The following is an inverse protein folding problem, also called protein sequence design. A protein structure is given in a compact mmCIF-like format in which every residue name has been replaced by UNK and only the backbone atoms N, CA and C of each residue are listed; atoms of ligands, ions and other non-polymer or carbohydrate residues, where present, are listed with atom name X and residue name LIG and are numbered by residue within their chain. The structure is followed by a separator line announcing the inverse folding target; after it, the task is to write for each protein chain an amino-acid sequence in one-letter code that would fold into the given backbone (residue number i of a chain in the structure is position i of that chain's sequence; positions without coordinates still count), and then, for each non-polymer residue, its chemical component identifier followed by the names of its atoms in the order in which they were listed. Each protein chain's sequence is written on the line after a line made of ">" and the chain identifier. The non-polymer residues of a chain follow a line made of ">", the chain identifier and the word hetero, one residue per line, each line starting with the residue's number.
data_IF_178119318350
#
_entry.id   IF_178119318350
#
_cell.length_a   1.000
_cell.length_b   1.000
_cell.length_c   1.000
_cell.angle_alpha   90.00
_cell.angle_beta   90.00
_cell.angle_gamma   90.00
#
_symmetry.space_group_name_H-M   'P 1'
#
loop_
_entity.id
_entity.type
_entity.pdbx_description
1 polymer ?
#
# COMPACT_ATOMS: atom_id res chain seq x y z
N UNK A 1 18.40 -8.96 30.05
CA UNK A 1 19.68 -8.01 29.32
C UNK A 1 19.57 -8.28 28.37
N UNK A 2 19.00 -6.74 27.14
CA UNK A 2 19.19 -6.97 25.45
C UNK A 2 20.23 -6.77 25.43
N UNK A 3 21.39 -7.85 25.01
CA UNK A 3 22.94 -7.27 24.97
C UNK A 3 22.44 -6.17 24.00
N UNK A 4 23.86 -5.35 24.20
CA UNK A 4 23.64 -4.01 23.22
C UNK A 4 24.49 -4.26 22.24
N UNK A 5 23.22 -4.61 21.08
CA UNK A 5 23.47 -4.68 19.60
C UNK A 5 24.43 -3.85 18.93
N UNK A 6 25.90 -4.74 18.83
CA UNK A 6 27.11 -4.10 17.83
C UNK A 6 26.71 -3.53 16.72
N UNK A 7 26.77 -1.99 16.53
CA UNK A 7 26.19 -1.59 15.19
C UNK A 7 27.37 -2.04 14.28
N UNK A 8 28.75 -2.28 14.39
CA UNK A 8 29.67 -2.72 13.54
C UNK A 8 29.67 -4.13 12.96
N UNK A 9 27.98 -5.07 13.47
CA UNK A 9 28.06 -6.15 12.88
C UNK A 9 28.08 -6.02 11.28
N UNK A 10 28.88 -6.98 10.68
CA UNK A 10 28.52 -7.17 9.40
C UNK A 10 27.51 -7.58 8.70
N UNK A 11 27.17 -7.45 7.37
CA UNK A 11 25.91 -8.22 6.72
C UNK A 11 26.38 -9.39 6.76
N UNK A 12 27.09 -10.24 6.49
CA UNK A 12 27.41 -11.45 6.80
C UNK A 12 26.86 -12.16 8.24
N UNK A 13 27.48 -11.02 9.20
CA UNK A 13 26.84 -11.52 10.82
C UNK A 13 25.18 -11.48 11.17
N UNK A 14 24.83 -10.35 10.48
CA UNK A 14 23.55 -10.59 10.10
C UNK A 14 22.93 -11.32 9.75
N UNK A 15 23.13 -11.84 8.24
CA UNK A 15 22.55 -12.62 7.97
C UNK A 15 22.84 -14.02 8.37
N UNK A 16 23.88 -14.63 9.97
CA UNK A 16 23.55 -15.80 10.26
C UNK A 16 23.20 -15.57 11.13
N UNK A 17 22.73 -14.39 12.08
CA UNK A 17 21.66 -14.48 13.29
C UNK A 17 20.56 -14.61 13.26
N UNK A 18 19.87 -13.98 11.87
CA UNK A 18 18.72 -14.23 11.16
C UNK A 18 18.45 -15.61 11.17
N UNK A 19 19.60 -16.42 10.03
CA UNK A 19 19.48 -17.61 10.16
C UNK A 19 19.46 -18.61 11.31
N UNK A 20 20.17 -18.26 11.96
CA UNK A 20 19.64 -19.12 13.79
C UNK A 20 18.62 -18.83 14.20
N UNK A 21 17.86 -17.63 14.20
CA UNK A 21 16.96 -17.40 14.85
C UNK A 21 15.48 -18.02 14.10
N UNK A 22 15.81 -18.01 12.92
CA UNK A 22 14.56 -18.94 12.40
C UNK A 22 14.70 -20.35 12.30
N UNK A 23 16.01 -20.81 12.41
CA UNK A 23 16.05 -22.29 12.64
C UNK A 23 15.75 -22.55 14.28
N UNK A 24 15.81 -21.97 15.02
CA UNK A 24 16.08 -22.14 16.19
C UNK A 24 14.08 -22.04 16.64
N UNK A 25 12.96 -21.40 15.77
CA UNK A 25 12.07 -21.11 15.14
C UNK A 25 11.06 -22.26 14.63
N UNK A 26 12.27 -23.12 13.39
CA UNK A 26 11.29 -23.74 12.80
C UNK A 26 9.68 -24.39 12.89
N UNK A 27 9.62 -25.26 14.09
CA UNK A 27 8.07 -25.67 14.47
C UNK A 27 6.89 -24.42 14.52
N UNK A 28 7.58 -23.66 14.79
CA UNK A 28 6.72 -22.14 15.23
C UNK A 28 7.27 -20.86 13.87
N UNK A 29 6.70 -20.63 13.02
CA UNK A 29 6.92 -20.20 11.59
C UNK A 29 6.36 -18.77 12.19
N UNK A 30 5.22 -17.98 13.05
CA UNK A 30 5.05 -16.63 13.26
C UNK A 30 5.84 -16.85 14.57
N UNK A 31 6.89 -17.31 15.17
CA UNK A 31 7.85 -16.66 15.92
C UNK A 31 9.15 -16.59 15.46
N UNK A 32 9.15 -17.25 14.47
CA UNK A 32 10.85 -17.29 13.54
C UNK A 32 10.67 -15.89 12.92
N UNK A 33 9.45 -15.80 11.96
CA UNK A 33 9.54 -14.64 11.16
C UNK A 33 9.66 -13.36 12.66
N UNK A 34 8.67 -13.39 13.57
CA UNK A 34 8.91 -12.00 14.10
C UNK A 34 9.60 -11.55 15.09
N UNK A 35 10.67 -12.69 15.33
CA UNK A 35 11.86 -12.67 16.09
C UNK A 35 12.85 -12.45 15.20
N UNK A 36 13.14 -12.79 13.76
CA UNK A 36 14.24 -12.22 12.98
C UNK A 36 13.82 -10.86 12.65
N UNK A 37 12.59 -10.43 12.44
CA UNK A 37 11.97 -8.71 12.14
C UNK A 37 12.51 -8.09 13.28
N UNK A 38 12.00 -8.39 14.49
CA UNK A 38 12.80 -7.61 15.89
C UNK A 38 14.17 -7.44 15.98
N UNK A 39 14.38 -8.31 15.51
CA UNK A 39 16.35 -8.44 15.46
C UNK A 39 16.71 -7.43 14.30
N UNK A 40 16.04 -7.64 13.31
CA UNK A 40 16.87 -6.91 12.19
C UNK A 40 16.13 -5.19 12.66
N UNK A 41 14.93 -4.81 12.73
CA UNK A 41 14.17 -3.58 13.00
C UNK A 41 15.27 -3.07 14.18
N UNK A 42 15.53 -4.12 15.29
CA UNK A 42 16.32 -3.07 16.52
C UNK A 42 17.75 -2.93 15.79
N UNK A 43 18.51 -3.46 15.05
CA UNK A 43 19.50 -3.53 14.77
C UNK A 43 19.45 -2.06 13.60
N UNK A 44 18.04 -1.74 13.13
CA UNK A 44 18.05 -0.54 12.35
C UNK A 44 17.85 0.55 13.20
N UNK A 45 17.52 0.40 14.03
CA UNK A 45 17.32 1.44 14.90
C UNK A 45 18.68 1.87 15.60
N UNK A 46 19.39 0.75 16.28
CA UNK A 46 20.26 0.98 17.11
C UNK A 46 21.79 1.41 16.19
N UNK A 47 21.51 1.57 14.71
CA UNK A 47 22.33 2.52 13.83
C UNK A 47 22.03 3.50 12.96
N UNK A 48 20.93 4.27 13.48
CA UNK A 48 20.14 4.98 13.42
C UNK A 48 19.60 5.24 11.70
N UNK A 49 19.97 4.23 11.34
CA UNK A 49 18.59 4.24 9.97
C UNK A 49 17.81 4.51 9.58
N UNK A 50 16.84 3.85 10.85
CA UNK A 50 15.08 4.21 11.12
C UNK A 50 15.47 5.11 12.56
N UNK A 51 14.93 6.44 12.48
CA UNK A 51 14.78 7.54 13.16
C UNK A 51 13.43 7.24 13.77
N UNK A 52 13.28 6.39 14.90
CA UNK A 52 11.71 6.33 15.54
C UNK A 52 10.94 8.12 15.58
N UNK A 53 12.00 8.95 16.46
CA UNK A 53 11.37 10.43 16.99
C UNK A 53 10.92 10.88 15.54
N UNK A 54 11.15 10.94 14.03
CA UNK A 54 10.71 11.29 13.14
C UNK A 54 8.99 10.19 12.71
N UNK A 55 8.93 9.11 13.00
CA UNK A 55 8.07 8.51 13.04
C UNK A 55 6.70 8.61 13.80
N UNK A 56 6.85 9.01 14.46
CA UNK A 56 6.50 9.65 15.94
C UNK A 56 6.02 11.24 15.90
N UNK A 57 6.07 11.42 14.40
CA UNK A 57 5.36 13.14 13.96
C UNK A 57 4.07 12.65 13.21
N UNK A 58 4.37 11.40 13.24
CA UNK A 58 3.11 10.66 11.70
C UNK A 58 1.60 11.32 12.89
N UNK A 59 0.48 11.86 12.25
CA UNK A 59 -0.61 12.06 12.73
C UNK A 59 -1.68 10.61 12.47
N UNK A 60 -1.81 10.09 13.22
CA UNK A 60 -2.87 9.07 13.30
C UNK A 60 -4.20 9.94 13.21
N UNK A 61 -5.33 9.37 12.65
CA UNK A 61 -6.64 10.14 12.65
C UNK A 61 -7.08 8.52 13.22
N UNK A 62 -8.38 8.76 14.27
CA UNK A 62 -9.02 7.95 14.49
C UNK A 62 -10.14 7.30 13.28
N UNK A 63 -10.08 5.78 13.22
CA UNK A 63 -10.48 5.07 12.27
C UNK A 63 -11.93 5.38 11.46
N UNK A 64 -12.38 5.77 10.40
CA UNK A 64 -13.32 6.37 9.56
C UNK A 64 -14.65 5.59 9.57
N UNK A 65 -15.68 5.21 9.89
CA UNK A 65 -16.57 4.45 9.60
C UNK A 65 -17.84 5.54 9.43
N UNK A 66 -18.05 6.17 9.07
CA UNK A 66 -19.07 7.06 8.58
C UNK A 66 -19.07 7.26 6.93
N UNK A 67 -19.30 5.84 6.28
CA UNK A 67 -19.81 5.98 4.86
C UNK A 67 -20.21 4.32 5.12
N UNK A 68 -20.64 3.30 3.75
CA UNK A 68 -21.70 2.36 3.26
C UNK A 68 -21.15 1.01 3.65
N UNK A 69 -19.40 1.45 3.58
CA UNK A 69 -18.80 0.02 3.68
C UNK A 69 -18.65 -1.01 4.86
N UNK A 70 -19.20 -0.02 5.85
CA UNK A 70 -19.61 -0.89 7.60
C UNK A 70 -17.81 -1.54 7.95
N UNK A 71 -17.10 -0.85 7.49
CA UNK A 71 -15.56 -1.27 7.75
C UNK A 71 -14.80 -0.20 8.26
N UNK A 72 -13.87 0.47 9.07
CA UNK A 72 -12.71 1.01 9.47
C UNK A 72 -11.94 1.44 8.19
N UNK A 73 -11.79 2.66 8.05
CA UNK A 73 -9.98 2.87 7.08
C UNK A 73 -9.40 3.27 8.27
N UNK A 74 -8.37 3.26 7.96
CA UNK A 74 -7.26 4.35 8.74
C UNK A 74 -6.78 5.16 7.73
N UNK A 75 -6.47 6.55 8.59
CA UNK A 75 -5.84 7.84 7.36
C UNK A 75 -4.59 8.23 8.17
N UNK A 76 -4.14 8.21 7.63
CA UNK A 76 -2.08 9.04 8.62
C UNK A 76 -1.55 9.96 7.69
N UNK A 77 -1.56 11.27 8.64
CA UNK A 77 -0.76 11.87 7.71
C UNK A 77 0.76 11.75 7.95
N UNK A 78 1.61 11.36 7.11
CA UNK A 78 2.75 10.67 7.32
C UNK A 78 3.86 12.03 6.86
N UNK A 79 4.41 12.50 8.51
CA UNK A 79 5.30 14.03 8.50
C UNK A 79 6.60 13.45 8.36
N UNK A 80 7.13 11.78 8.39
CA UNK A 80 8.26 11.50 8.39
C UNK A 80 9.05 11.53 6.65
N UNK A 81 7.84 11.17 5.86
CA UNK A 81 8.65 11.04 4.49
C UNK A 81 7.69 12.15 3.68
N UNK A 82 8.75 13.26 3.06
CA UNK A 82 8.88 13.78 1.91
C UNK A 82 7.79 13.06 0.88
N UNK A 83 6.92 14.18 0.36
CA UNK A 83 5.88 14.38 -0.67
C UNK A 83 6.71 14.27 -1.74
N UNK A 84 6.27 12.82 -2.86
CA UNK A 84 7.04 12.76 -4.23
C UNK A 84 5.95 13.32 -5.45
N UNK A 85 6.06 14.53 -5.97
CA UNK A 85 5.21 14.97 -6.33
C UNK A 85 4.90 14.07 -8.28
N UNK A 86 4.31 13.74 -8.67
CA UNK A 86 3.93 13.03 -10.00
C UNK A 86 4.98 13.94 -11.36
N UNK A 87 5.85 13.46 -11.65
CA UNK A 87 6.50 13.78 -12.83
C UNK A 87 7.34 14.70 -12.43
N UNK A 88 8.12 15.09 -11.00
CA UNK A 88 9.26 15.40 -10.37
C UNK A 88 9.87 14.25 -9.62
N UNK A 89 11.21 14.71 -10.18
CA UNK A 89 12.57 13.88 -9.65
C UNK A 89 12.71 14.16 -8.21
N UNK A 90 12.82 13.40 -7.15
CA UNK A 90 12.65 13.61 -5.41
C UNK A 90 14.54 13.73 -5.39
N UNK A 91 14.90 15.00 -5.01
CA UNK A 91 16.47 15.75 -4.90
C UNK A 91 16.81 15.06 -3.85
N UNK A 92 15.65 14.63 -2.55
CA UNK A 92 16.58 14.20 -1.40
C UNK A 92 17.47 12.87 -1.42
N UNK A 93 18.78 13.44 -0.08
CA UNK A 93 20.12 12.58 -0.58
C UNK A 93 20.01 10.63 -0.74
N UNK A 94 18.79 10.65 -0.08
CA UNK A 94 18.37 9.12 -0.08
C UNK A 94 17.97 8.66 -1.25
N UNK A 95 17.78 9.33 -2.13
CA UNK A 95 16.96 8.82 -3.94
C UNK A 95 18.74 8.84 -4.49
N UNK A 96 19.49 9.72 -4.50
CA UNK A 96 20.48 10.28 -5.49
C UNK A 96 21.72 9.96 -5.30
N UNK A 97 22.02 9.18 -3.58
CA UNK A 97 23.04 8.54 -3.06
C UNK A 97 23.58 7.11 -3.11
N UNK A 98 23.56 6.53 -4.17
CA UNK A 98 23.14 4.80 -4.03
C UNK A 98 24.96 4.16 -4.66
N UNK A 99 24.89 2.80 -4.35
CA UNK A 99 25.37 2.19 -5.16
C UNK A 99 24.88 0.93 -5.74
N UNK A 100 25.58 0.03 -7.10
CA UNK A 100 24.54 -0.55 -7.72
C UNK A 100 23.78 0.41 -8.74
N UNK A 101 22.79 0.02 -9.60
CA UNK A 101 21.81 0.16 -10.77
C UNK A 101 20.69 1.53 -10.06
N UNK A 102 20.54 0.93 -8.58
CA UNK A 102 19.23 1.87 -8.11
C UNK A 102 19.32 1.87 -6.77
N UNK A 103 18.35 3.00 -5.97
CA UNK A 103 18.66 3.08 -4.78
C UNK A 103 17.97 2.07 -3.36
N UNK A 104 17.94 0.80 -3.83
CA UNK A 104 17.52 -0.62 -3.81
C UNK A 104 18.01 -1.74 -3.75
N UNK A 105 19.59 -1.55 -4.50
CA UNK A 105 20.00 -2.35 -5.00
C UNK A 105 20.87 -2.91 -3.85
N UNK A 106 20.93 -4.03 -3.88
CA UNK A 106 21.52 -4.90 -2.52
C UNK A 106 23.33 -4.41 -2.24
N UNK A 107 23.76 -4.11 -3.28
CA UNK A 107 25.57 -3.21 -2.82
C UNK A 107 24.68 -2.21 -1.98
N UNK A 108 23.47 -1.45 -1.90
CA UNK A 108 23.61 -0.52 -0.96
C UNK A 108 23.94 -1.22 0.40
N UNK A 109 23.45 -2.12 0.55
CA UNK A 109 23.17 -2.57 1.73
C UNK A 109 25.01 -2.59 2.82
N UNK A 110 24.94 -2.36 3.84
CA UNK A 110 26.01 -2.15 4.60
C UNK A 110 27.23 -1.20 3.58
N UNK A 111 26.97 -0.54 2.61
CA UNK A 111 28.03 0.38 1.76
C UNK A 111 28.19 1.40 2.80
N UNK A 112 29.16 2.27 2.35
CA UNK A 112 29.78 3.59 2.84
C UNK A 112 28.71 4.70 3.04
N UNK A 113 27.81 4.61 1.97
CA UNK A 113 27.00 5.26 1.83
C UNK A 113 25.56 4.87 2.40
N UNK A 114 25.05 3.88 3.11
CA UNK A 114 24.16 3.62 4.00
C UNK A 114 25.20 2.69 5.39
N UNK A 115 25.51 2.93 5.62
CA UNK A 115 26.46 2.17 6.74
C UNK A 115 25.82 1.43 8.01
N UNK A 116 24.02 1.70 8.29
CA UNK A 116 23.29 0.97 9.50
C UNK A 116 22.16 0.12 7.95
N UNK A 117 22.45 0.53 7.15
CA UNK A 117 21.37 -0.47 6.27
C UNK A 117 21.93 -2.45 6.52
N UNK A 118 20.68 -3.19 6.79
CA UNK A 118 20.99 -4.61 7.30
C UNK A 118 20.00 -4.94 6.35
N UNK A 119 20.19 -6.15 5.77
CA UNK A 119 18.86 -7.01 5.17
C UNK A 119 19.79 -8.69 5.85
N UNK A 120 18.16 -8.84 5.22
CA UNK A 120 18.18 -10.80 5.26
C UNK A 120 17.70 -11.44 3.92
N UNK A 121 18.78 -12.22 3.24
CA UNK A 121 19.04 -13.19 1.96
C UNK A 121 17.85 -14.49 2.05
N UNK A 122 17.33 -14.43 1.38
CA UNK A 122 16.85 -15.72 1.00
C UNK A 122 16.35 -16.31 -0.20
N UNK A 123 16.15 -17.56 -0.11
CA UNK A 123 15.78 -18.35 -1.48
C UNK A 123 14.01 -18.14 -1.50
N UNK A 124 13.53 -17.71 -2.18
CA UNK A 124 11.79 -17.88 -2.68
C UNK A 124 11.58 -18.16 -3.94
N UNK A 125 10.35 -19.51 -4.79
CA UNK A 125 11.13 -19.95 -5.50
C UNK A 125 12.47 -20.64 -6.60
N UNK A 126 12.44 -19.47 -7.27
CA UNK A 126 13.45 -19.35 -8.27
C UNK A 126 14.98 -18.56 -7.87
N UNK A 127 14.06 -17.67 -7.27
CA UNK A 127 14.60 -16.20 -7.45
C UNK A 127 15.45 -16.08 -5.72
N UNK A 128 16.83 -15.60 -5.62
CA UNK A 128 16.97 -15.27 -4.55
C UNK A 128 16.46 -13.77 -4.15
N UNK A 129 15.83 -13.68 -3.32
CA UNK A 129 15.50 -12.21 -2.77
C UNK A 129 16.14 -11.45 -1.21
N UNK A 130 15.56 -10.43 -0.77
CA UNK A 130 16.81 -9.86 0.67
C UNK A 130 15.66 -9.28 0.83
N UNK A 131 15.26 -8.87 2.01
CA UNK A 131 14.69 -8.08 2.74
C UNK A 131 15.43 -6.98 3.43
N UNK A 132 14.88 -5.67 3.53
CA UNK A 132 15.27 -4.55 4.49
C UNK A 132 14.07 -3.65 4.68
N UNK A 133 14.21 -3.01 6.09
CA UNK A 133 13.46 -1.77 6.67
C UNK A 133 13.60 -0.83 5.29
N UNK A 134 12.56 0.07 5.58
CA UNK A 134 12.47 1.37 4.83
C UNK A 134 13.23 2.60 5.61
N UNK A 135 13.48 3.89 5.72
CA UNK A 135 13.96 4.60 6.35
C UNK A 135 12.31 5.24 7.09
N UNK A 136 11.60 4.67 6.75
CA UNK A 136 10.40 5.52 7.02
C UNK A 136 9.36 4.22 7.10
N UNK A 137 9.44 3.41 7.93
CA UNK A 137 8.24 2.04 8.04
C UNK A 137 7.00 2.88 8.57
N UNK A 138 5.76 2.19 7.63
CA UNK A 138 4.52 2.95 8.18
C UNK A 138 3.98 1.99 9.16
N UNK A 139 3.80 1.04 9.20
CA UNK A 139 3.71 0.27 10.89
C UNK A 139 4.42 -0.98 11.23
N UNK A 140 4.14 -1.37 12.00
CA UNK A 140 5.02 -2.99 12.75
C UNK A 140 5.44 -3.12 11.53
N UNK A 141 7.18 -3.74 11.31
CA UNK A 141 7.28 -4.54 10.77
C UNK A 141 7.53 -3.99 9.14
N UNK A 142 7.02 -3.18 8.68
CA UNK A 142 7.25 -2.60 7.65
C UNK A 142 8.41 -2.60 6.53
N UNK A 143 8.65 -3.71 5.96
CA UNK A 143 9.65 -3.87 4.50
C UNK A 143 9.30 -4.11 3.34
N UNK A 144 10.80 -3.52 2.65
CA UNK A 144 10.55 -3.91 1.52
C UNK A 144 11.40 -5.38 0.83
N UNK A 145 10.76 -6.21 0.28
CA UNK A 145 11.65 -7.79 -0.38
C UNK A 145 11.93 -7.46 -1.77
N UNK A 146 13.03 -7.30 -1.81
CA UNK A 146 13.71 -7.23 -3.57
C UNK A 146 14.22 -8.30 -3.90
N UNK A 147 14.26 -8.29 -5.09
CA UNK A 147 14.92 -8.97 -6.02
C UNK A 147 16.82 -8.56 -5.84
N UNK A 148 17.45 -9.85 -5.42
CA UNK A 148 18.87 -9.57 -5.09
C UNK A 148 19.62 -9.23 -6.44
N UNK A 149 18.68 -9.64 -7.58
CA UNK A 149 18.86 -9.22 -9.11
C UNK A 149 18.78 -7.97 -9.23
N UNK A 150 19.15 -6.89 -9.87
CA UNK A 150 18.27 -5.62 -10.56
C UNK A 150 17.66 -6.33 -11.95
N UNK A 151 16.36 -6.64 -11.49
CA UNK A 151 15.51 -6.68 -12.54
C UNK A 151 14.14 -5.78 -12.43
N UNK A 152 13.84 -5.25 -13.96
CA UNK A 152 12.87 -4.49 -13.97
C UNK A 152 11.24 -5.08 -12.78
N UNK A 153 10.31 -4.61 -12.60
CA UNK A 153 9.09 -4.57 -11.48
C UNK A 153 8.31 -5.39 -12.85
N UNK A 154 7.86 -6.57 -12.93
CA UNK A 154 7.08 -6.95 -14.26
C UNK A 154 6.23 -8.15 -13.23
N UNK A 155 4.76 -7.89 -13.34
CA UNK A 155 4.14 -8.86 -12.80
C UNK A 155 3.84 -9.99 -13.80
N UNK A 156 3.86 -11.20 -13.10
CA UNK A 156 3.88 -12.49 -13.98
C UNK A 156 3.11 -13.66 -12.84
N UNK A 157 3.04 -15.21 -13.26
CA UNK A 157 2.78 -16.20 -12.37
C UNK A 157 3.70 -16.29 -11.50
N UNK A 158 5.47 -15.73 -11.95
CA UNK A 158 5.97 -16.07 -10.58
C UNK A 158 6.19 -15.08 -9.15
N UNK A 159 5.53 -13.74 -9.59
CA UNK A 159 5.22 -13.09 -8.63
C UNK A 159 4.38 -13.52 -7.89
N UNK A 160 2.81 -14.58 -8.59
CA UNK A 160 1.82 -15.13 -7.50
C UNK A 160 2.58 -16.22 -6.58
N UNK A 161 3.53 -17.17 -7.14
CA UNK A 161 3.86 -17.98 -6.84
C UNK A 161 5.07 -17.64 -5.63
N UNK A 162 5.93 -16.63 -5.53
CA UNK A 162 6.48 -16.24 -4.59
C UNK A 162 5.74 -15.64 -3.37
N UNK A 163 4.59 -14.58 -3.86
CA UNK A 163 3.69 -14.27 -2.75
C UNK A 163 3.32 -15.39 -2.17
N UNK A 164 3.02 -16.47 -2.41
CA UNK A 164 2.10 -17.77 -1.65
C UNK A 164 3.19 -18.48 -0.93
N UNK A 165 4.31 -18.78 -1.51
CA UNK A 165 5.62 -19.09 -0.82
C UNK A 165 5.95 -18.42 0.59
N UNK A 166 5.95 -16.85 0.24
CA UNK A 166 6.24 -15.79 1.24
C UNK A 166 5.42 -15.85 2.19
N UNK A 167 4.33 -16.00 2.00
CA UNK A 167 2.92 -15.96 3.06
C UNK A 167 2.72 -17.58 3.54
N UNK A 168 3.02 -18.84 2.94
CA UNK A 168 3.26 -19.82 3.91
C UNK A 168 4.62 -19.83 4.93
N UNK A 169 5.79 -19.32 4.87
CA UNK A 169 6.88 -18.88 5.37
C UNK A 169 7.11 -17.70 6.60
N UNK A 170 5.93 -17.19 6.18
CA UNK A 170 5.20 -16.14 7.17
C UNK A 170 3.49 -15.82 7.35
N UNK A 171 3.51 -16.62 8.35
CA UNK A 171 1.65 -17.26 8.60
C UNK A 171 1.40 -15.61 9.11
N UNK A 172 -0.14 -15.19 8.92
CA UNK A 172 -0.46 -13.49 9.31
C UNK A 172 0.02 -12.19 8.40
N UNK A 173 1.41 -12.55 7.92
CA UNK A 173 2.17 -11.36 7.50
C UNK A 173 1.38 -11.39 6.22
N UNK A 174 1.55 -9.54 5.66
CA UNK A 174 0.98 -9.48 4.50
C UNK A 174 1.87 -9.24 3.50
N UNK A 175 2.19 -9.67 2.08
CA UNK A 175 2.61 -9.64 0.89
C UNK A 175 2.02 -8.73 0.00
N UNK A 176 2.67 -7.97 -0.17
CA UNK A 176 2.12 -6.74 -0.82
C UNK A 176 3.06 -6.65 -2.63
N UNK A 177 2.36 -6.60 -3.94
CA UNK A 177 3.09 -6.19 -4.86
C UNK A 177 2.32 -4.79 -5.33
N UNK A 178 2.97 -4.06 -5.66
CA UNK A 178 2.20 -2.90 -6.46
C UNK A 178 2.07 -3.23 -8.18
N UNK A 179 2.23 -2.25 -9.12
CA UNK A 179 1.80 -2.50 -10.15
C UNK A 179 3.21 -2.42 -10.80
N UNK A 180 3.05 -2.71 -11.88
CA UNK A 180 4.11 -2.63 -12.90
C UNK A 180 3.88 -1.98 -14.32
N UNK A 181 3.24 -0.92 -13.91
CA UNK A 181 3.16 -0.12 -15.25
C UNK A 181 3.62 1.18 -14.50
N UNK A 182 3.92 2.49 -15.19
CA UNK A 182 4.15 3.60 -14.78
C UNK A 182 2.75 4.64 -15.01
N UNK A 183 2.38 5.06 -13.97
CA UNK A 183 1.37 6.26 -13.92
C UNK A 183 0.18 5.19 -12.86
N UNK A 184 0.54 3.81 -11.93
CA UNK A 184 -0.04 3.12 -11.37
C UNK A 184 0.33 2.74 -9.73
N UNK A 185 0.90 3.88 -9.12
CA UNK A 185 1.26 3.94 -7.57
C UNK A 185 2.87 3.20 -7.57
N UNK A 186 3.23 2.63 -8.70
CA UNK A 186 4.63 2.42 -7.83
C UNK A 186 5.67 3.14 -8.41
N UNK A 187 6.37 3.50 -7.07
CA UNK A 187 7.48 4.11 -6.87
C UNK A 187 8.76 4.30 -7.62
N UNK A 188 9.39 2.79 -7.57
CA UNK A 188 10.42 2.12 -8.47
C UNK A 188 9.91 1.22 -9.12
N UNK A 189 9.53 1.52 -11.01
CA UNK A 189 9.77 0.26 -11.48
C UNK A 189 10.59 -0.39 -11.93
N UNK A 190 12.24 0.37 -11.92
CA UNK A 190 13.23 -0.47 -12.33
C UNK A 190 13.89 -1.62 -11.92
N UNK A 191 13.12 -1.67 -10.37
CA UNK A 191 13.86 -2.96 -9.65
C UNK A 191 12.84 -3.84 -9.06
N UNK A 192 12.53 -4.84 -8.95
CA UNK A 192 11.67 -5.96 -8.79
C UNK A 192 11.70 -5.89 -7.41
N UNK A 193 10.90 -5.63 -6.55
CA UNK A 193 9.97 -5.31 -5.22
C UNK A 193 8.82 -6.24 -4.96
N UNK A 194 8.51 -6.66 -3.70
CA UNK A 194 7.33 -6.52 -2.77
C UNK A 194 7.45 -5.27 -1.54
N UNK A 195 6.60 -4.79 -1.11
CA UNK A 195 6.02 -4.39 -0.09
C UNK A 195 5.52 -5.37 0.96
N UNK A 196 5.58 -5.35 2.31
CA UNK A 196 5.25 -6.22 3.24
C UNK A 196 5.32 -5.85 5.06
N UNK A 197 4.44 -6.25 5.31
CA UNK A 197 4.19 -5.90 7.10
C UNK A 197 3.34 -6.79 8.02
N UNK A 198 3.18 -6.57 9.41
CA UNK A 198 2.44 -7.09 10.02
C UNK A 198 1.17 -6.64 10.43
N UNK A 199 0.22 -5.66 9.73
CA UNK A 199 -1.03 -5.17 9.80
C UNK A 199 -2.26 -5.70 9.14
N UNK A 200 -3.53 -5.23 10.12
CA UNK A 200 -4.66 -5.50 10.24
C UNK A 200 -4.98 -4.71 8.88
N UNK A 201 -5.25 -5.45 7.81
CA UNK A 201 -5.52 -4.20 6.68
C UNK A 201 -6.80 -3.92 6.65
N UNK A 202 -7.77 -2.71 6.60
CA UNK A 202 -9.07 -2.66 6.18
C UNK A 202 -10.20 -3.66 5.17
N UNK A 203 -9.34 -3.70 3.94
CA UNK A 203 -10.12 -4.93 3.30
C UNK A 203 -10.07 -6.31 3.64
N UNK A 204 -9.01 -6.75 4.39
CA UNK A 204 -9.54 -7.85 5.05
C UNK A 204 -10.58 -8.28 5.43
N UNK A 205 -11.60 -7.44 6.17
CA UNK A 205 -12.43 -7.16 6.44
C UNK A 205 -13.61 -7.01 5.97
N UNK A 206 -13.54 -6.24 4.78
CA UNK A 206 -14.77 -6.44 3.92
C UNK A 206 -15.44 -7.36 3.46
N UNK A 207 -16.97 -7.13 3.52
CA UNK A 207 -17.75 -8.10 3.47
C UNK A 207 -18.17 -7.93 2.02
N UNK A 208 -18.13 -9.70 1.12
CA UNK A 208 -18.65 -9.96 -0.17
C UNK A 208 -19.70 -9.12 -0.48
N UNK A 209 -20.12 -8.32 -1.79
CA UNK A 209 -20.92 -8.07 -2.65
C UNK A 209 -21.33 -9.17 -3.45
N UNK A 210 -20.77 -9.96 -3.71
CA UNK A 210 -20.64 -11.14 -4.93
C UNK A 210 -19.91 -12.27 -4.44
N UNK A 211 -20.13 -13.63 -4.05
CA UNK A 211 -19.38 -14.65 -4.12
C UNK A 211 -19.42 -15.97 -5.34
N UNK A 212 -18.43 -16.44 -5.56
CA UNK A 212 -18.45 -17.52 -6.47
C UNK A 212 -17.49 -18.66 -5.65
N UNK A 213 -18.08 -19.62 -5.83
CA UNK A 213 -17.69 -21.24 -5.30
C UNK A 213 -16.80 -21.98 -6.58
N UNK A 214 -15.69 -22.23 -6.36
CA UNK A 214 -14.95 -23.14 -7.51
C UNK A 214 -14.45 -23.93 -6.98
N UNK A 215 -14.05 -25.28 -7.83
CA UNK A 215 -12.81 -26.47 -7.62
C UNK A 215 -14.36 -26.84 -6.91
N UNK A 216 -15.85 -27.48 -7.11
CA UNK A 216 -16.45 -27.65 -5.75
C UNK A 216 -16.86 -27.39 -4.40
N UNK A 217 -15.77 -26.16 -4.27
CA UNK A 217 -15.88 -25.16 -3.15
C UNK A 217 -14.89 -24.95 -2.64
N UNK A 218 -13.49 -25.76 -2.91
CA UNK A 218 -12.32 -25.68 -2.22
C UNK A 218 -11.96 -24.03 -2.55
N UNK A 219 -12.51 -23.41 -3.57
CA UNK A 219 -11.89 -21.77 -3.32
C UNK A 219 -13.11 -21.36 -3.80
N UNK A 220 -12.61 -20.20 -2.99
CA UNK A 220 -14.04 -19.25 -2.89
C UNK A 220 -13.60 -18.07 -3.77
N UNK A 221 -13.95 -17.12 -4.49
CA UNK A 221 -13.67 -16.24 -4.98
C UNK A 221 -14.73 -14.71 -4.44
N UNK A 222 -14.40 -14.01 -4.08
CA UNK A 222 -15.38 -12.38 -3.38
C UNK A 222 -15.33 -11.83 -4.05
N UNK A 223 -16.08 -10.58 -4.43
CA UNK A 223 -16.08 -9.51 -5.16
C UNK A 223 -16.40 -8.68 -3.74
N UNK A 224 -15.36 -7.86 -3.20
CA UNK A 224 -15.63 -7.14 -2.10
C UNK A 224 -16.64 -5.56 -2.17
N UNK A 225 -17.49 -5.28 -0.61
CA UNK A 225 -18.09 -4.27 -0.78
C UNK A 225 -17.05 -3.38 -0.11
N UNK A 226 -16.23 -2.30 -1.63
CA UNK A 226 -15.01 -1.49 -1.16
C UNK A 226 -15.15 -0.68 -1.81
N UNK A 227 -14.40 0.76 -1.56
CA UNK A 227 -14.45 1.74 -2.44
C UNK A 227 -13.30 1.63 -3.85
N UNK A 228 -12.97 0.73 -4.00
CA UNK A 228 -12.35 0.46 -5.17
C UNK A 228 -12.27 -1.07 -5.53
N UNK A 229 -12.95 -1.54 -6.46
CA UNK A 229 -12.69 -3.12 -7.03
C UNK A 229 -11.72 -4.02 -6.67
N UNK A 230 -12.27 -4.94 -5.35
CA UNK A 230 -10.97 -5.96 -5.35
C UNK A 230 -11.62 -7.19 -4.90
N UNK A 231 -11.27 -8.25 -6.07
CA UNK A 231 -11.40 -9.55 -5.73
C UNK A 231 -10.65 -10.28 -4.25
N UNK A 232 -10.84 -11.29 -4.03
CA UNK A 232 -10.60 -11.73 -2.49
C UNK A 232 -10.91 -13.52 -2.91
N UNK A 233 -9.87 -13.87 -3.14
CA UNK A 233 -9.51 -15.64 -3.57
C UNK A 233 -9.08 -16.16 -2.11
N UNK A 234 -10.28 -17.32 -1.89
CA UNK A 234 -9.66 -17.73 -0.47
C UNK A 234 -9.76 -19.56 -0.77
N UNK A 235 -8.78 -20.21 -0.29
CA UNK A 235 -8.90 -21.59 -0.31
C UNK A 235 -7.25 -22.20 0.43
N UNK A 236 -7.38 -23.24 1.09
CA UNK A 236 -6.66 -23.99 1.67
C UNK A 236 -5.53 -24.68 1.00
N UNK A 237 -5.70 -24.95 -0.35
CA UNK A 237 -4.92 -25.69 -1.58
C UNK A 237 -4.15 -24.44 -1.99
N UNK A 238 -2.88 -24.05 -1.73
CA UNK A 238 -1.60 -23.34 -2.30
C UNK A 238 -2.29 -23.05 -3.93
N UNK A 239 -1.64 -24.79 -4.25
CA UNK A 239 -1.98 -25.02 -5.90
C UNK A 239 -2.79 -24.68 -6.67
N UNK A 240 -3.98 -24.77 -5.61
CA UNK A 240 -5.47 -23.95 -6.57
C UNK A 240 -5.56 -22.40 -6.58
N UNK A 241 -5.54 -22.07 -5.03
CA UNK A 241 -5.17 -20.44 -4.83
C UNK A 241 -4.40 -20.18 -6.15
N UNK A 242 -3.45 -20.77 -6.28
CA UNK A 242 -2.49 -19.99 -7.72
C UNK A 242 -3.30 -20.02 -9.04
N UNK A 243 -3.41 -21.10 -9.00
CA UNK A 243 -4.19 -20.93 -10.42
C UNK A 243 -5.27 -20.38 -10.42
N UNK A 244 -6.34 -19.95 -9.89
CA UNK A 244 -7.43 -19.27 -9.75
C UNK A 244 -7.04 -18.10 -9.96
N UNK A 245 -6.02 -17.35 -8.76
CA UNK A 245 -5.17 -15.78 -9.32
C UNK A 245 -4.78 -15.90 -10.04
N UNK A 246 -4.16 -16.91 -11.37
CA UNK A 246 -3.22 -16.51 -12.23
C UNK A 246 -4.46 -16.37 -13.38
N UNK A 247 -5.41 -16.91 -13.37
CA UNK A 247 -6.23 -17.51 -14.42
C UNK A 247 -7.05 -15.84 -14.27
N UNK A 248 -7.37 -15.26 -13.02
CA UNK A 248 -8.04 -13.83 -12.79
C UNK A 248 -7.23 -12.89 -13.25
N UNK A 249 -5.58 -12.88 -12.99
CA UNK A 249 -4.72 -11.92 -13.24
C UNK A 249 -4.57 -11.88 -14.90
N UNK A 250 -4.64 -13.24 -15.43
CA UNK A 250 -4.04 -13.18 -16.80
C UNK A 250 -5.07 -12.52 -17.45
N UNK A 251 -6.66 -12.92 -17.75
CA UNK A 251 -7.57 -12.44 -18.22
C UNK A 251 -7.68 -10.90 -17.44
N UNK A 252 -7.84 -10.31 -16.30
CA UNK A 252 -7.20 -9.08 -16.19
C UNK A 252 -6.82 -8.62 -17.52
N UNK A 253 -5.62 -9.10 -17.49
CA UNK A 253 -3.92 -8.17 -18.39
C UNK A 253 -4.48 -8.47 -19.99
N UNK A 254 -5.37 -9.84 -20.46
CA UNK A 254 -5.40 -9.63 -21.87
C UNK A 254 -6.81 -9.27 -22.56
N UNK A 255 -7.86 -9.19 -21.76
CA UNK A 255 -9.22 -9.28 -21.73
C UNK A 255 -9.59 -8.01 -22.37
N UNK A 256 -10.34 -8.08 -23.68
CA UNK A 256 -10.99 -7.03 -23.93
C UNK A 256 -12.18 -5.96 -22.54
N UNK A 257 -11.94 -5.20 -22.61
CA UNK A 257 -13.15 -4.46 -21.95
C UNK A 257 -13.48 -3.10 -22.82
N UNK A 258 -14.84 -3.04 -22.99
CA UNK A 258 -15.20 -1.96 -24.17
C UNK A 258 -14.35 -0.71 -23.66
N UNK A 259 -14.43 -0.12 -22.63
CA UNK A 259 -14.37 0.95 -22.19
C UNK A 259 -12.87 1.28 -21.68
N UNK A 260 -12.05 -0.64 -22.21
CA UNK A 260 -10.56 -0.26 -21.36
C UNK A 260 -9.61 -0.14 -22.29
N UNK A 261 -8.23 0.79 -22.42
CA UNK A 261 -7.28 0.56 -22.66
C UNK A 261 -6.54 -0.92 -22.25
N UNK A 262 -6.41 -2.34 -22.73
CA UNK A 262 -6.32 -3.54 -22.75
C UNK A 262 -4.25 -3.58 -22.46
N UNK A 263 -3.74 -2.39 -23.22
CA UNK A 263 -2.41 -2.07 -23.12
C UNK A 263 -1.89 -1.29 -21.48
N UNK A 264 -2.33 -0.93 -20.73
CA UNK A 264 -2.41 -0.18 -19.64
C UNK A 264 -3.05 -0.77 -18.72
N UNK A 265 -3.77 -1.97 -18.59
CA UNK A 265 -4.32 -2.78 -17.90
C UNK A 265 -2.96 -3.84 -16.98
N UNK A 266 -3.63 -3.46 -15.71
CA UNK A 266 -2.31 -4.14 -14.69
C UNK A 266 -2.74 -4.35 -13.46
N UNK A 267 -2.52 -4.96 -12.11
CA UNK A 267 -2.70 -5.42 -10.75
C UNK A 267 -2.08 -4.54 -9.96
N UNK A 268 -2.40 -4.52 -8.71
CA UNK A 268 -2.36 -4.17 -7.30
C UNK A 268 -2.19 -5.28 -6.67
N UNK A 269 -1.57 -6.25 -6.40
CA UNK A 269 -1.76 -7.76 -5.60
C UNK A 269 -1.23 -7.78 -4.04
N UNK A 270 -2.08 -8.63 -2.78
CA UNK A 270 -1.56 -9.15 -2.09
C UNK A 270 -1.94 -9.70 -1.57
N UNK A 271 -1.07 -10.94 -0.45
CA UNK A 271 -1.52 -12.09 0.04
C UNK A 271 -1.07 -12.55 1.22
N UNK A 272 -1.76 -13.14 2.20
CA UNK A 272 -1.67 -13.55 3.50
C UNK A 272 -2.01 -15.46 3.40
N UNK A 273 -1.32 -15.97 4.49
CA UNK A 273 -2.04 -17.27 4.83
C UNK A 273 -2.63 -16.77 6.07
N UNK A 274 -3.94 -16.86 6.27
CA UNK A 274 -4.78 -16.95 7.53
C UNK A 274 -4.55 -18.00 8.40
N UNK A 275 -4.05 -17.58 9.59
CA UNK A 275 -4.08 -18.88 10.91
C UNK A 275 -4.89 -19.07 11.25
N UNK A 276 -6.04 -18.56 11.54
CA UNK A 276 -7.57 -18.84 11.83
C UNK A 276 -8.26 -19.49 11.67
N UNK A 277 -8.49 -19.81 10.21
CA UNK A 277 -8.92 -20.66 9.61
C UNK A 277 -7.84 -21.77 8.30
N UNK A 278 -6.58 -21.38 8.16
CA UNK A 278 -5.67 -21.83 7.24
C UNK A 278 -5.89 -21.76 5.76
N UNK A 279 -6.12 -20.92 5.44
CA UNK A 279 -6.71 -20.43 4.13
C UNK A 279 -6.19 -19.48 3.81
N UNK A 280 -5.07 -19.69 2.52
CA UNK A 280 -4.59 -18.76 1.70
C UNK A 280 -5.55 -17.71 1.42
N UNK A 281 -4.90 -16.60 1.92
CA UNK A 281 -6.47 -15.30 1.08
C UNK A 281 -5.53 -14.58 -0.42
N UNK A 282 -5.78 -14.16 -0.99
CA UNK A 282 -4.83 -13.22 -1.79
C UNK A 282 -5.89 -12.55 -2.63
N UNK A 283 -5.95 -11.20 -3.12
CA UNK A 283 -6.76 -9.59 -3.41
C UNK A 283 -6.02 -9.62 -4.19
N UNK A 284 -6.69 -9.29 -5.26
CA UNK A 284 -6.68 -8.93 -6.54
C UNK A 284 -7.20 -7.66 -6.71
N UNK A 285 -5.92 -6.24 -7.14
CA UNK A 285 -7.12 -5.03 -7.11
C UNK A 285 -6.77 -4.71 -8.77
N UNK A 286 -7.61 -4.76 -9.71
CA UNK A 286 -7.65 -4.36 -11.31
C UNK A 286 -7.22 -2.63 -10.77
N UNK A 287 -6.66 -2.28 -12.43
CA UNK A 287 -5.93 -1.02 -12.73
C UNK A 287 -5.59 -0.72 -13.74
N UNK A 288 -5.89 0.52 -14.07
CA UNK A 288 -5.56 0.97 -15.83
C UNK A 288 -4.63 2.25 -15.64
N UNK A 289 -3.57 1.98 -16.00
CA UNK A 289 -2.61 3.10 -16.29
C UNK A 289 -3.47 4.20 -17.43
N UNK A 290 -4.54 4.47 -17.87
CA UNK A 290 -5.16 5.43 -18.55
C UNK A 290 -5.23 6.53 -17.90
N UNK A 291 -4.45 7.60 -18.48
CA UNK A 291 -4.61 9.12 -17.25
C UNK A 291 -5.54 10.19 -18.57
N UNK A 292 -5.81 11.07 -17.87
CA UNK A 292 -6.14 11.04 -16.98
C UNK A 292 -7.34 10.48 -15.94
N UNK A 293 -8.05 9.24 -16.65
CA UNK A 293 -9.31 8.63 -16.03
C UNK A 293 -8.94 7.98 -14.89
N UNK A 294 -8.18 7.83 -14.77
CA UNK A 294 -7.46 6.66 -13.39
C UNK A 294 -6.86 7.74 -12.16
N UNK A 295 -6.70 8.82 -12.40
CA UNK A 295 -5.95 9.95 -11.58
C UNK A 295 -6.64 9.84 -10.58
N UNK A 296 -6.26 10.59 -9.33
CA UNK A 296 -7.19 11.29 -8.37
C UNK A 296 -7.88 12.69 -8.93
N UNK A 297 -9.20 12.89 -9.31
CA UNK A 297 -10.00 14.08 -9.75
C UNK A 297 -9.08 14.89 -9.17
N UNK A 298 -9.62 16.44 -9.79
CA UNK A 298 -8.69 17.72 -9.77
C UNK A 298 -8.86 17.93 -8.62
N UNK A 299 -10.19 18.32 -7.70
CA UNK A 299 -10.64 18.73 -6.56
C UNK A 299 -9.90 18.15 -5.49
N UNK A 300 -9.46 16.69 -5.51
CA UNK A 300 -8.49 16.01 -4.49
C UNK A 300 -7.47 16.29 -4.83
N UNK A 301 -6.25 16.70 -5.36
CA UNK A 301 -5.40 16.75 -6.12
C UNK A 301 -4.12 17.91 -4.76
N UNK A 302 -5.39 18.76 -4.49
CA UNK A 302 -4.64 19.21 -3.36
C UNK A 302 -4.40 18.57 -2.34
N UNK A 303 -5.14 17.00 -1.81
CA UNK A 303 -4.96 16.33 -0.80
C UNK A 303 -3.75 14.98 -1.02
N UNK A 304 -3.97 15.07 -2.11
CA UNK A 304 -2.56 14.13 -2.45
C UNK A 304 -2.21 14.36 -4.07
N UNK A 305 -0.73 14.46 -4.11
CA UNK A 305 -0.61 14.66 -5.71
C UNK A 305 0.89 13.45 -6.39
N UNK A 306 0.70 12.77 -5.08
CA UNK A 306 1.25 11.18 -5.43
C UNK A 306 0.35 9.93 -5.75
N UNK A 307 0.66 9.11 -7.05
CA UNK A 307 -0.10 7.87 -7.45
C UNK A 307 -0.58 7.11 -6.02
N UNK A 308 -1.68 6.21 -6.10
CA UNK A 308 -2.03 5.37 -4.87
C UNK A 308 -1.49 4.31 -4.90
N UNK A 309 -0.50 3.85 -3.88
CA UNK A 309 -0.29 2.93 -3.72
C UNK A 309 -0.69 1.39 -3.13
N UNK A 310 -0.68 0.71 -3.27
CA UNK A 310 -1.09 -0.86 -2.72
C UNK A 310 -1.69 -0.64 -0.94
N UNK A 311 -0.84 -0.37 -0.29
CA UNK A 311 -1.45 -0.50 1.01
C UNK A 311 -2.33 0.90 1.51
N UNK A 312 -2.70 1.54 0.63
CA UNK A 312 -3.86 2.83 0.11
C UNK A 312 -4.79 2.09 -0.21
N UNK A 313 -4.88 0.93 -1.50
CA UNK A 313 -5.87 0.19 -2.19
C UNK A 313 -6.64 -0.51 -0.58
N UNK A 314 -5.46 -0.96 0.09
CA UNK A 314 -5.75 -2.33 1.35
C UNK A 314 -6.77 -1.26 2.65
N UNK A 315 -6.69 0.62 2.10
CA UNK A 315 -7.35 0.55 3.05
C UNK A 315 -6.55 1.73 4.21
N UNK A 316 -5.48 1.54 4.19
CA UNK A 316 -4.24 2.59 4.74
C UNK A 316 -4.03 3.46 4.12
N UNK A 317 -4.52 4.94 4.15
CA UNK A 317 -4.60 6.40 3.89
C UNK A 317 -2.56 6.92 4.22
N UNK A 318 -1.97 7.39 2.99
CA UNK A 318 -0.55 7.60 3.50
C UNK A 318 -0.55 9.13 2.87
N UNK A 319 -1.17 9.71 3.47
CA UNK A 319 -1.16 11.02 3.34
C UNK A 319 -0.09 12.16 3.59
N UNK A 320 0.02 13.19 2.73
CA UNK A 320 1.62 13.71 2.62
C UNK A 320 1.92 14.86 3.80
N UNK A 321 2.72 14.75 5.00
CA UNK A 321 2.92 15.76 5.71
C UNK A 321 2.35 17.07 5.80
N UNK A 322 2.89 17.83 4.62
CA UNK A 322 1.94 18.79 4.46
C UNK A 322 0.91 19.54 4.69
N UNK A 323 0.22 18.25 4.94
CA UNK A 323 -1.58 18.77 5.23
C UNK A 323 -1.64 18.74 6.84
N UNK A 324 -0.70 19.08 7.63
CA UNK A 324 -0.91 19.07 8.85
C UNK A 324 -0.81 20.11 9.09
N UNK A 325 0.04 21.51 8.89
CA UNK A 325 0.02 22.77 8.41
C UNK A 325 -0.82 23.32 7.50
N UNK A 326 -1.60 22.56 6.43
CA UNK A 326 -2.39 23.28 5.87
C UNK A 326 -3.74 22.91 6.46
N UNK A 327 -4.10 21.87 7.01
CA UNK A 327 -5.30 21.82 7.69
C UNK A 327 -5.45 22.84 8.79
N UNK A 328 -4.33 22.90 9.78
CA UNK A 328 -4.30 24.11 10.70
C UNK A 328 -4.66 25.96 9.89
N UNK A 329 -4.25 25.97 8.68
CA UNK A 329 -4.12 27.39 8.33
C UNK A 329 -5.51 27.52 7.13
N UNK A 330 -6.47 25.97 7.26
CA UNK A 330 -7.67 26.07 6.43
C UNK A 330 -8.69 26.24 7.37
N UNK A 331 -8.06 26.05 8.78
CA UNK A 331 -8.95 26.36 10.00
C UNK A 331 -9.05 27.64 10.43
N UNK A 332 -8.07 28.08 10.38
CA UNK A 332 -8.40 29.86 10.57
C UNK A 332 -8.80 30.67 9.14
N UNK A 333 -8.19 30.30 8.40
CA UNK A 333 -9.28 31.09 6.76
C UNK A 333 -10.88 31.21 6.97
N UNK A 334 -10.97 29.70 7.37
CA UNK A 334 -12.25 29.31 7.41
C UNK A 334 -12.85 29.88 8.67
N UNK A 335 -12.31 30.25 9.70
CA UNK A 335 -12.69 30.73 10.95
C UNK A 335 -12.99 32.29 10.74
N UNK A 336 -12.05 33.04 10.01
CA UNK A 336 -11.56 34.41 9.63
C UNK A 336 -12.79 35.00 8.55
N UNK A 337 -13.71 33.53 7.49
CA UNK A 337 -14.47 34.11 7.04
C UNK A 337 -15.74 33.31 7.29
N UNK A 338 -16.03 33.44 8.80
CA UNK A 338 -17.44 32.94 9.31
C UNK A 338 -18.18 31.55 8.77
N UNK A 339 -17.01 30.64 8.36
CA UNK A 339 -17.36 29.55 8.09
C UNK A 339 -18.38 29.62 6.84
N UNK A 340 -18.35 30.28 5.81
CA UNK A 340 -19.21 30.54 4.79
C UNK A 340 -18.77 30.36 3.46
N UNK A 341 -19.52 29.73 2.65
CA UNK A 341 -19.13 28.84 1.13
C UNK A 341 -19.62 30.60 0.56
N UNK A 342 -18.82 31.32 0.01
CA UNK A 342 -18.81 32.95 -1.16
C UNK A 342 -17.40 33.38 -1.34
N UNK A 343 -17.53 34.03 -2.53
CA UNK A 343 -16.82 34.76 -3.37
C UNK A 343 -15.69 35.05 -2.07
N UNK A 344 -16.03 35.49 -1.45
CA UNK A 344 -15.08 36.19 0.31
C UNK A 344 -14.15 34.95 0.63
N UNK A 345 -14.51 33.55 0.44
CA UNK A 345 -13.90 32.67 0.98
C UNK A 345 -12.83 32.41 -0.63
N UNK A 346 -13.15 32.18 -1.71
CA UNK A 346 -12.15 32.08 -2.54
C UNK A 346 -11.21 33.57 -2.61
N UNK A 347 -11.64 34.42 -2.22
CA UNK A 347 -10.56 36.10 -2.56
C UNK A 347 -9.71 35.63 -0.91
N UNK A 348 -10.35 34.78 -0.08
CA UNK A 348 -9.09 34.79 1.70
C UNK A 348 -8.43 33.67 0.82
N UNK A 349 -8.86 32.33 0.37
CA UNK A 349 -8.06 31.39 -0.16
C UNK A 349 -6.88 31.75 -1.29
N UNK A 350 -7.35 32.59 -2.41
CA UNK A 350 -6.20 32.94 -2.97
C UNK A 350 -5.36 34.11 -2.04
N UNK A 351 -5.78 34.80 -1.86
CA UNK A 351 -4.47 35.33 -0.64
C UNK A 351 -3.71 34.72 -0.22
N UNK A 352 -4.30 33.76 0.61
CA UNK A 352 -2.62 32.71 1.19
C UNK A 352 -2.55 31.90 0.88
N UNK A 353 -2.71 31.51 -0.61
CA UNK A 353 -2.19 30.49 -1.54
C UNK A 353 -2.48 29.22 -1.58
N UNK A 354 -4.11 29.21 -1.00
CA UNK A 354 -4.70 28.00 -1.09
C UNK A 354 -5.96 27.68 -1.74
N UNK A 355 -5.98 28.11 -2.64
CA UNK A 355 -6.84 28.47 -3.91
C UNK A 355 -7.36 27.38 -4.73
N UNK A 356 -6.50 25.80 -4.30
CA UNK A 356 -6.36 24.56 -4.94
C UNK A 356 -7.24 23.89 -3.72
N UNK A 357 -8.04 24.64 -2.50
CA UNK A 357 -8.54 23.69 -1.65
C UNK A 357 -9.89 24.14 -1.79
N UNK A 358 -10.40 25.46 -2.75
CA UNK A 358 -11.88 25.94 -3.16
C UNK A 358 -12.78 25.06 -3.43
N UNK A 359 -12.48 24.51 -4.26
CA UNK A 359 -13.49 23.25 -5.01
C UNK A 359 -13.77 21.98 -4.08
N UNK A 360 -11.93 21.49 -3.39
CA UNK A 360 -12.26 20.24 -2.20
C UNK A 360 -13.29 21.20 -1.03
N UNK A 361 -13.00 22.43 -0.81
CA UNK A 361 -13.99 22.73 0.39
C UNK A 361 -15.74 22.68 0.30
N UNK A 362 -15.74 23.16 -1.03
CA UNK A 362 -16.92 22.65 -1.55
C UNK A 362 -17.96 21.16 -1.17
N UNK A 363 -17.48 20.84 -1.85
CA UNK A 363 -17.33 18.93 -2.27
C UNK A 363 -17.24 18.58 -1.14
N UNK A 364 -16.37 18.57 -0.33
CA UNK A 364 -16.21 17.71 1.03
C UNK A 364 -16.34 17.99 2.24
N UNK A 365 -16.04 19.29 2.27
CA UNK A 365 -16.04 19.81 3.39
C UNK A 365 -17.07 20.37 3.84
N UNK A 366 -18.02 21.61 3.02
CA UNK A 366 -19.67 22.28 3.26
C UNK A 366 -20.72 21.16 3.00
N UNK A 367 -20.21 20.21 1.85
CA UNK A 367 -21.20 19.07 1.35
C UNK A 367 -21.04 17.74 2.62
N UNK A 368 -21.45 17.91 3.62
CA UNK A 368 -21.90 16.94 4.64
C UNK A 368 -21.07 17.97 6.21
N UNK A 369 -21.03 19.34 6.21
CA UNK A 369 -21.01 20.17 6.91
C UNK A 369 -22.00 19.53 8.55
N UNK A 370 -21.09 18.99 9.72
CA UNK A 370 -21.68 19.15 10.77
C UNK A 370 -21.69 20.29 11.75
N UNK A 371 -22.52 20.76 11.71
CA UNK A 371 -22.72 22.71 12.72
C UNK A 371 -22.79 22.12 14.78
N UNK A 372 -22.34 20.84 14.96
CA UNK A 372 -22.01 20.23 16.23
C UNK A 372 -20.61 20.11 16.20
N UNK A 373 -19.78 19.70 15.54
CA UNK A 373 -18.50 20.04 15.43
C UNK A 373 -17.59 20.91 15.22
N UNK A 374 -16.46 21.36 15.44
CA UNK A 374 -15.34 22.16 15.08
C UNK A 374 -14.93 22.32 13.72
N UNK A 375 -14.50 23.27 13.31
CA UNK A 375 -14.26 23.27 11.79
C UNK A 375 -13.25 22.35 11.20
N UNK A 376 -11.97 22.68 12.80
CA UNK A 376 -11.28 21.21 12.37
C UNK A 376 -11.32 20.17 12.42
N UNK A 377 -12.66 19.43 12.97
CA UNK A 377 -12.96 18.16 12.95
C UNK A 377 -13.94 17.99 11.77
N UNK A 378 -14.68 19.02 10.80
CA UNK A 378 -15.07 18.58 9.92
C UNK A 378 -14.23 18.67 8.81
N UNK A 379 -12.69 19.55 8.54
CA UNK A 379 -11.88 19.45 7.43
C UNK A 379 -11.45 17.98 8.12
N UNK A 380 -10.77 17.46 9.16
CA UNK A 380 -10.73 16.22 9.42
C UNK A 380 -11.41 14.76 9.05
N UNK A 381 -12.88 15.21 8.89
CA UNK A 381 -13.81 14.30 8.47
C UNK A 381 -13.91 14.44 6.76
N UNK A 382 -13.85 15.35 6.30
CA UNK A 382 -13.41 15.54 4.61
C UNK A 382 -12.59 15.28 4.27
N UNK A 383 -11.49 15.04 5.22
CA UNK A 383 -10.09 14.13 4.48
C UNK A 383 -10.30 12.96 4.59
N UNK A 384 -10.71 12.28 5.44
CA UNK A 384 -10.99 10.79 5.58
C UNK A 384 -11.97 10.38 4.29
N UNK A 385 -13.06 11.27 3.88
CA UNK A 385 -14.23 10.98 2.89
C UNK A 385 -13.45 11.33 1.90
N UNK A 386 -12.71 12.12 1.62
CA UNK A 386 -11.76 12.41 0.08
C UNK A 386 -10.75 11.06 0.45
N UNK A 387 -10.41 10.65 1.29
CA UNK A 387 -9.42 9.07 1.04
C UNK A 387 -10.17 7.80 0.08
N UNK A 388 -11.53 7.88 0.51
CA UNK A 388 -12.51 7.25 -0.08
C UNK A 388 -12.84 7.24 -1.31
N UNK A 389 -12.67 8.61 -1.56
CA UNK A 389 -13.14 8.78 -3.40
C UNK A 389 -11.74 8.84 -4.17
N UNK A 390 -10.23 9.03 -3.78
CA UNK A 390 -9.43 8.69 -4.03
C UNK A 390 -9.32 7.39 -4.52
N UNK A 391 -9.99 6.47 -3.74
CA UNK A 391 -9.51 5.04 -3.67
C UNK A 391 -10.41 4.74 -5.05
N UNK A 392 -11.81 5.17 -4.70
CA UNK A 392 -12.74 4.71 -5.84
C UNK A 392 -12.32 5.73 -7.31
N UNK A 393 -11.85 6.98 -7.51
CA UNK A 393 -11.02 7.22 -8.58
C UNK A 393 -10.02 6.81 -9.44
N UNK A 394 -9.55 5.87 -8.58
CA UNK A 394 -8.29 5.03 -9.11
C UNK A 394 -8.91 3.33 -9.62
N UNK A 395 -9.96 3.15 -9.30
CA UNK A 395 -10.56 2.19 -9.50
C UNK A 395 -11.18 1.92 -11.23
N UNK A 396 -10.93 1.26 -12.22
CA UNK A 396 -11.14 0.53 -13.32
C UNK A 396 -12.98 0.13 -13.20
N UNK A 397 -13.26 -0.42 -12.52
CA UNK A 397 -14.03 -1.07 -12.51
C UNK A 397 -15.05 -0.65 -10.77
N UNK A 398 -16.07 0.21 -11.50
CA UNK A 398 -16.89 0.91 -9.97
C UNK A 398 -17.55 -0.20 -9.52
N UNK A 399 -18.15 0.00 -8.57
CA UNK A 399 -18.90 -0.71 -7.24
C UNK A 399 -20.16 -0.79 -7.99
N UNK A 400 -20.76 -0.11 -9.06
CA UNK A 400 -22.18 -0.54 -9.64
C UNK A 400 -22.32 -0.96 -11.11
N UNK A 401 -20.88 -1.70 -11.74
CA UNK A 401 -20.48 -1.68 -12.92
C UNK A 401 -20.41 -3.67 -12.76
N UNK A 402 -21.44 -4.29 -12.31
CA UNK A 402 -21.67 -5.54 -12.43
C UNK A 402 -21.25 -6.09 -14.04
N UNK A 403 -21.55 -6.03 -14.78
CA UNK A 403 -21.76 -5.98 -16.16
C UNK A 403 -20.22 -6.26 -16.34
N UNK A 404 -19.10 -5.18 -16.22
CA UNK A 404 -17.93 -4.96 -16.64
C UNK A 404 -17.20 -6.48 -15.71
N UNK A 405 -17.63 -6.37 -14.47
CA UNK A 405 -16.96 -7.63 -13.59
C UNK A 405 -17.18 -9.04 -14.05
N UNK A 406 -18.97 -9.21 -14.06
CA UNK A 406 -18.71 -10.39 -14.78
C UNK A 406 -18.37 -10.89 -16.30
N UNK A 407 -18.33 -9.95 -17.05
CA UNK A 407 -17.41 -10.13 -17.89
C UNK A 407 -15.67 -10.42 -17.67
N UNK A 408 -15.43 -9.89 -16.59
CA UNK A 408 -14.21 -10.05 -16.37
C UNK A 408 -13.81 -11.92 -15.86
N UNK A 409 -14.80 -11.91 -15.36
CA UNK A 409 -14.92 -13.34 -14.50
C UNK A 409 -15.72 -14.00 -15.34
N UNK A 410 -16.52 -14.50 -16.24
CA UNK A 410 -16.57 -15.04 -17.55
C UNK A 410 -15.45 -15.45 -18.45
N UNK A 411 -14.21 -14.06 -18.78
CA UNK A 411 -13.00 -14.05 -19.63
C UNK A 411 -11.93 -14.62 -19.02
N UNK A 412 -12.07 -14.99 -17.41
CA UNK A 412 -10.90 -15.86 -16.81
C UNK A 412 -11.70 -17.13 -16.56
N UNK A 413 -12.29 -18.00 -17.26
CA UNK A 413 -12.74 -19.29 -16.83
C UNK A 413 -12.89 -20.20 -15.91
N UNK A 414 -13.07 -19.26 -14.78
CA UNK A 414 -12.74 -20.01 -13.21
C UNK A 414 -14.10 -20.64 -13.14
N UNK A 415 -15.10 -20.53 -13.04
CA UNK A 415 -16.92 -21.03 -13.28
C UNK A 415 -16.81 -22.31 -14.30
N UNK A 416 -15.67 -22.31 -15.20
CA UNK A 416 -15.65 -23.87 -15.87
C UNK A 416 -14.84 -24.90 -14.79
#
# INVERSE_FOLDING_TARGET
>A
MIQELDTLLTQDEIQLDIEEIILKNKDNKIKGWKDSMNYLYNFSIKSGYIQEERLKLNIILPLFYKHQYDIGFQVTINCSKPEIIVGQVVGAAHYSNFEGECVICFENVGSEKRKGLRAYEFKCNQSILFRQFPPYPYFNYHNIIIDKKHTPQILSRNTIIEMLEMSESMPSYKIASNTDRVGTGATNLAHRHFQAGDHDFTVFYAKPLKEFKINNGDITVQWLNYPCCCLKIIGENKKLVEEIVFKLFNSWRNGTFETLDVSLQTCSLMSTLNIKNNNYEFLIFPRNAQQPRFLTSSTLQCIKKEFVGIFELCGFAILPGRLKEQLLQLNSILTLNENQLNDQLKEKLNQFGFIEFYDWLSEYYFNGFDNSKSIYDNLTFALQKSFLIILSDNSPIKLNQFELLNSWIEQSKILE
#
